data_IF_777378241088
#
_entry.id   IF_777378241088
#
_cell.length_a   1.000
_cell.length_b   1.000
_cell.length_c   1.000
_cell.angle_alpha   90.00
_cell.angle_beta   90.00
_cell.angle_gamma   90.00
#
_symmetry.space_group_name_H-M   'P 1'
#
loop_
_entity.id
_entity.type
_entity.pdbx_description
1 polymer ?
#
# COMPACT_ATOMS: atom_id res chain seq x y z
N UNK A 1 3.16 -21.96 -17.49
CA UNK A 1 1.73 -21.59 -17.68
C UNK A 1 1.74 -19.89 -16.69
N UNK A 2 1.35 -19.06 -17.07
CA UNK A 2 1.00 -17.49 -16.55
C UNK A 2 -0.29 -17.69 -15.84
N UNK A 3 -1.11 -18.56 -15.77
CA UNK A 3 -2.38 -18.09 -15.75
C UNK A 3 -2.52 -17.24 -13.87
N UNK A 4 -2.04 -18.55 -13.59
CA UNK A 4 -1.99 -17.99 -11.66
C UNK A 4 -1.76 -16.76 -11.77
N UNK A 5 -0.10 -16.19 -11.76
CA UNK A 5 0.41 -14.94 -12.06
C UNK A 5 -0.81 -14.16 -12.50
N UNK A 6 -1.27 -14.58 -13.87
CA UNK A 6 -1.86 -13.37 -13.98
C UNK A 6 -3.12 -13.09 -13.27
N UNK A 7 -3.86 -14.04 -12.71
CA UNK A 7 -5.19 -13.92 -11.91
C UNK A 7 -4.63 -13.08 -10.47
N UNK A 8 -3.18 -14.04 -9.59
CA UNK A 8 -3.55 -12.97 -8.81
C UNK A 8 -2.60 -11.35 -8.97
N UNK A 9 -2.33 -10.84 -10.26
CA UNK A 9 -2.01 -9.92 -10.38
C UNK A 9 -3.17 -9.30 -10.46
N UNK A 10 -3.87 -9.84 -11.17
CA UNK A 10 -5.54 -8.82 -11.69
C UNK A 10 -6.28 -8.77 -9.98
N UNK A 11 -6.26 -9.98 -9.13
CA UNK A 11 -6.71 -9.26 -7.75
C UNK A 11 -5.96 -8.75 -7.30
N UNK A 12 -4.64 -8.37 -7.40
CA UNK A 12 -4.30 -7.25 -6.75
C UNK A 12 -4.28 -5.86 -7.44
N UNK A 13 -4.17 -5.69 -8.45
CA UNK A 13 -4.84 -4.39 -9.15
C UNK A 13 -6.38 -4.05 -8.95
N UNK A 14 -7.30 -4.75 -8.89
CA UNK A 14 -8.62 -4.45 -8.24
C UNK A 14 -8.58 -4.21 -7.01
N UNK A 15 -7.67 -4.78 -6.06
CA UNK A 15 -8.03 -4.31 -4.67
C UNK A 15 -7.35 -2.82 -4.73
N UNK A 16 -6.20 -2.82 -5.53
CA UNK A 16 -5.48 -1.41 -5.66
C UNK A 16 -6.57 -0.48 -6.18
N UNK A 17 -6.74 -0.61 -7.24
CA UNK A 17 -7.75 0.20 -7.18
C UNK A 17 -9.42 0.85 -6.70
N UNK A 18 -9.86 -0.22 -5.69
CA UNK A 18 -10.53 0.18 -4.75
C UNK A 18 -10.07 0.36 -3.41
N UNK A 19 -8.83 0.23 -3.09
CA UNK A 19 -8.19 1.04 -2.12
C UNK A 19 -7.81 2.52 -2.79
N UNK A 20 -7.36 3.22 -3.70
CA UNK A 20 -6.94 4.23 -4.15
C UNK A 20 -8.35 5.10 -4.52
N UNK A 21 -9.68 4.68 -5.07
CA UNK A 21 -10.61 5.03 -5.63
C UNK A 21 -10.39 5.57 -7.02
N UNK A 22 -9.50 5.04 -7.81
CA UNK A 22 -9.06 5.61 -9.30
C UNK A 22 -8.62 4.38 -10.24
N UNK A 23 -8.93 4.47 -10.68
CA UNK A 23 -9.08 3.41 -12.34
C UNK A 23 -7.15 3.27 -11.97
N UNK A 24 -6.84 2.04 -12.55
CA UNK A 24 -5.25 1.67 -12.59
C UNK A 24 -6.01 0.64 -13.98
N UNK A 25 -4.97 1.45 -15.10
CA UNK A 25 -5.39 0.17 -16.29
C UNK A 25 -4.50 -0.63 -16.46
N UNK A 26 -4.48 -2.22 -16.90
CA UNK A 26 -3.46 -2.69 -17.20
C UNK A 26 -2.27 -2.21 -17.33
N UNK A 27 -0.98 -2.51 -16.81
CA UNK A 27 0.18 -1.84 -17.32
C UNK A 27 0.49 -0.38 -17.24
N UNK A 28 -0.28 0.45 -16.49
CA UNK A 28 -0.38 1.57 -15.56
C UNK A 28 0.88 1.53 -14.69
N UNK A 29 2.27 2.24 -14.82
CA UNK A 29 2.86 1.99 -13.88
C UNK A 29 2.45 3.30 -12.47
N UNK A 30 2.49 2.47 -11.58
CA UNK A 30 2.07 3.48 -9.89
C UNK A 30 2.50 4.84 -10.03
N UNK A 31 3.54 4.54 -10.43
CA UNK A 31 4.33 5.90 -10.78
C UNK A 31 3.88 7.22 -11.45
N UNK A 32 3.62 6.88 -12.22
CA UNK A 32 2.70 7.81 -13.31
C UNK A 32 1.39 8.36 -12.13
N UNK A 33 0.65 7.94 -11.25
CA UNK A 33 -0.29 8.65 -10.24
C UNK A 33 0.23 9.29 -9.70
N UNK A 34 1.27 9.05 -9.08
CA UNK A 34 2.56 10.27 -8.40
C UNK A 34 2.52 11.12 -9.05
N UNK A 35 2.87 11.46 -9.99
CA UNK A 35 3.07 12.29 -10.85
C UNK A 35 2.01 13.38 -10.87
N UNK A 36 0.87 12.63 -11.09
CA UNK A 36 -0.06 13.12 -11.36
C UNK A 36 -1.10 13.73 -10.21
N UNK A 37 -0.42 13.07 -9.19
CA UNK A 37 -0.93 13.82 -7.47
C UNK A 37 -2.05 13.58 -7.18
N UNK A 38 -2.47 12.22 -6.59
CA UNK A 38 -3.79 11.77 -5.93
C UNK A 38 -4.39 12.53 -5.30
N UNK A 39 -5.61 12.43 -4.51
CA UNK A 39 -6.35 13.51 -4.33
C UNK A 39 -6.16 12.64 -2.37
N UNK A 40 -6.35 14.06 -1.69
CA UNK A 40 -6.48 13.74 -0.07
C UNK A 40 -7.17 12.57 0.44
N UNK A 41 -8.61 12.32 -0.58
CA UNK A 41 -8.90 11.47 -0.14
C UNK A 41 -8.82 10.18 -0.42
N UNK A 42 -7.67 9.67 -0.47
CA UNK A 42 -7.00 8.43 -0.64
C UNK A 42 -6.44 8.06 0.75
N UNK A 43 -5.82 8.84 1.66
CA UNK A 43 -5.82 9.02 2.53
C UNK A 43 -7.00 8.42 3.39
N UNK A 44 -8.63 8.86 3.62
CA UNK A 44 -9.91 8.38 3.85
C UNK A 44 -10.05 6.96 3.20
N UNK A 45 -9.82 6.76 2.49
CA UNK A 45 -9.66 5.38 1.99
C UNK A 45 -8.98 4.15 2.23
N UNK A 46 -7.71 4.80 2.60
CA UNK A 46 -6.64 3.28 3.18
C UNK A 46 -6.99 4.03 4.66
N UNK A 47 -7.78 4.44 5.29
CA UNK A 47 -8.22 4.44 6.31
C UNK A 47 -9.70 3.10 6.99
N UNK A 48 -10.56 3.56 5.85
CA UNK A 48 -11.56 2.51 5.48
C UNK A 48 -11.23 1.17 5.14
N UNK A 49 -10.12 1.05 4.73
CA UNK A 49 -9.12 -0.12 4.52
C UNK A 49 -8.59 -0.83 5.54
N UNK A 50 -8.64 -0.20 7.22
CA UNK A 50 -8.09 -0.53 8.17
C UNK A 50 -7.34 -0.31 8.66
N UNK A 51 -6.52 0.93 8.00
CA UNK A 51 -5.27 2.13 8.27
C UNK A 51 -6.09 2.84 9.38
N UNK A 52 -4.35 3.07 10.51
CA UNK A 52 -4.80 3.81 11.29
C UNK A 52 -4.04 5.31 10.87
N UNK A 53 -4.95 6.69 11.28
CA UNK A 53 -4.22 7.99 11.16
C UNK A 53 -2.70 8.11 11.56
N UNK A 54 -2.13 6.98 12.74
CA UNK A 54 -0.77 7.29 13.23
C UNK A 54 0.07 6.58 12.01
N UNK A 55 -0.63 5.36 11.23
CA UNK A 55 0.19 4.71 10.42
C UNK A 55 0.22 5.23 9.09
N UNK A 56 -0.43 6.18 8.86
CA UNK A 56 -0.53 6.76 7.59
C UNK A 56 0.25 8.45 7.80
N UNK A 57 1.19 8.41 9.27
CA UNK A 57 1.51 9.65 9.75
C UNK A 57 3.42 10.17 8.30
N UNK A 58 3.70 8.66 8.08
CA UNK A 58 5.04 8.53 7.26
C UNK A 58 4.25 9.46 5.90
N UNK A 59 3.12 9.05 5.25
CA UNK A 59 2.63 9.77 3.92
C UNK A 59 2.38 10.97 3.71
N UNK A 60 1.95 11.33 5.30
CA UNK A 60 1.53 13.20 5.01
C UNK A 60 0.95 13.20 6.78
N UNK A 61 1.29 14.11 7.09
CA UNK A 61 1.17 14.81 8.72
C UNK A 61 -0.32 15.04 8.40
N UNK A 62 -0.81 14.69 10.02
CA UNK A 62 -2.28 15.23 10.32
C UNK A 62 -2.24 16.95 9.66
N UNK A 63 -1.35 17.29 10.44
CA UNK A 63 -1.86 19.24 10.15
C UNK A 63 -1.49 19.53 8.74
N UNK A 64 -0.37 18.78 7.90
CA UNK A 64 -0.48 19.13 6.26
C UNK A 64 -1.86 18.55 5.80
N UNK A 65 -2.36 17.53 5.81
CA UNK A 65 -3.61 16.97 5.84
C UNK A 65 -4.65 17.46 5.96
N UNK A 66 -4.50 18.43 6.41
CA UNK A 66 -5.83 19.35 7.50
C UNK A 66 -6.02 20.63 6.50
N UNK A 67 -4.32 21.09 6.18
CA UNK A 67 -4.11 22.08 5.34
C UNK A 67 -4.59 22.46 4.29
N UNK A 68 -4.22 20.38 3.45
CA UNK A 68 -4.66 20.46 2.26
C UNK A 68 -5.87 20.51 1.78
N UNK A 69 -6.84 20.18 2.81
CA UNK A 69 -8.38 19.88 2.74
C UNK A 69 -8.91 21.33 2.80
N UNK A 70 -8.01 21.83 3.91
CA UNK A 70 -9.18 23.04 3.76
C UNK A 70 -8.94 24.09 2.31
N UNK A 71 -7.70 23.94 1.51
CA UNK A 71 -7.62 24.91 0.38
C UNK A 71 -8.16 23.96 -0.96
N UNK A 72 -8.28 22.94 -0.57
CA UNK A 72 -8.50 21.82 -1.76
C UNK A 72 -7.73 21.78 -2.55
N UNK A 73 -6.43 21.75 -1.94
CA UNK A 73 -5.61 20.69 -2.80
C UNK A 73 -5.20 19.13 -2.73
N UNK A 74 -4.28 18.60 -3.71
CA UNK A 74 -4.46 17.65 -4.00
C UNK A 74 -3.09 17.24 -2.92
N UNK A 75 -2.69 15.75 -2.70
CA UNK A 75 -1.55 15.40 -2.20
C UNK A 75 -0.09 15.87 -2.68
N UNK A 76 1.12 16.16 -2.53
CA UNK A 76 2.08 16.51 -3.14
C UNK A 76 2.63 15.43 -4.15
N UNK A 77 3.61 15.30 -4.82
CA UNK A 77 4.06 14.17 -5.73
C UNK A 77 4.49 13.29 -5.10
N UNK A 78 5.51 13.63 -4.08
CA UNK A 78 6.00 12.66 -2.74
C UNK A 78 5.01 12.50 -1.62
N UNK A 79 3.83 12.70 -1.22
CA UNK A 79 3.22 12.13 -0.70
C UNK A 79 2.04 11.62 -1.29
N UNK A 80 2.04 11.63 -2.76
CA UNK A 80 1.58 10.87 -3.70
C UNK A 80 2.01 9.44 -3.44
N UNK A 81 3.20 9.40 -3.77
CA UNK A 81 4.00 7.79 -4.27
C UNK A 81 4.08 7.29 -3.07
N UNK A 82 3.99 8.04 -1.49
CA UNK A 82 3.97 7.32 -0.48
C UNK A 82 2.51 6.32 -0.26
N UNK A 83 1.52 7.12 -0.36
CA UNK A 83 0.23 6.80 -0.31
C UNK A 83 -0.34 5.70 -1.32
N UNK A 84 0.69 5.96 -2.37
CA UNK A 84 0.41 4.78 -3.47
C UNK A 84 1.27 3.55 -3.09
N UNK A 85 2.24 3.50 -2.71
CA UNK A 85 3.05 2.49 -2.32
C UNK A 85 2.01 1.67 -1.13
N UNK A 86 2.20 2.26 -0.23
CA UNK A 86 1.18 1.97 1.29
C UNK A 86 0.27 0.82 0.36
N UNK A 87 -0.95 1.73 -0.30
CA UNK A 87 -2.01 0.75 -1.07
C UNK A 87 -1.44 -0.19 -1.64
N UNK A 88 0.01 -0.39 -2.53
CA UNK A 88 -0.13 -1.70 -3.12
C UNK A 88 0.19 -2.44 -2.13
N UNK A 89 1.20 -2.20 -1.19
CA UNK A 89 1.75 -3.37 0.23
C UNK A 89 -0.05 -3.79 0.48
N UNK A 90 -0.43 -3.02 0.67
CA UNK A 90 -1.85 -3.73 1.44
C UNK A 90 -2.66 -4.18 0.64
N UNK A 91 -2.89 -4.15 -0.82
CA UNK A 91 -3.42 -4.76 -1.80
C UNK A 91 -2.67 -6.25 -2.16
N UNK A 92 -1.51 -6.16 -2.26
CA UNK A 92 -0.24 -7.45 -2.52
C UNK A 92 -0.79 -7.92 -0.97
N UNK A 93 -0.60 -7.79 0.06
CA UNK A 93 -0.51 -8.59 1.19
C UNK A 93 -2.43 -9.50 1.58
N UNK A 94 -2.94 -8.43 0.73
CA UNK A 94 -4.94 -9.05 0.94
C UNK A 94 -4.98 -9.92 -0.10
N UNK A 95 -4.66 -9.82 -1.23
CA UNK A 95 -4.26 -10.84 -2.00
C UNK A 95 -3.31 -12.14 -2.11
N UNK A 96 -2.20 -12.10 -1.27
CA UNK A 96 -1.60 -13.03 -0.52
C UNK A 96 -2.07 -13.72 0.38
N UNK A 97 -2.59 -13.22 1.43
CA UNK A 97 -3.07 -13.84 3.01
C UNK A 97 -4.93 -14.32 2.19
N UNK A 98 -5.83 -13.58 1.16
CA UNK A 98 -7.02 -13.96 0.68
C UNK A 98 -8.02 -13.31 1.72
N UNK A 99 -7.27 -12.00 2.76
CA UNK A 99 -8.74 -11.49 3.66
C UNK A 99 -7.73 -10.29 3.91
N UNK A 100 -8.01 -9.08 4.10
CA UNK A 100 -7.50 -8.09 4.60
C UNK A 100 -7.64 -8.29 6.02
N UNK A 101 -8.00 -8.64 6.54
CA UNK A 101 -7.77 -8.29 8.32
C UNK A 101 -6.68 -9.75 8.51
N UNK A 102 -6.51 -10.79 7.75
CA UNK A 102 -4.56 -11.36 8.09
C UNK A 102 -3.93 -10.56 7.65
N UNK A 103 -4.15 -9.85 6.50
CA UNK A 103 -3.02 -9.07 5.82
C UNK A 103 -2.73 -8.07 6.75
N UNK A 104 -3.76 -7.48 7.37
CA UNK A 104 -2.95 -6.01 8.44
C UNK A 104 -2.58 -6.29 9.47
N UNK A 105 -3.19 -7.74 9.88
CA UNK A 105 -2.74 -8.68 11.29
C UNK A 105 -0.77 -8.96 10.96
N UNK A 106 -0.43 -9.55 9.70
CA UNK A 106 0.92 -9.95 9.00
C UNK A 106 1.49 -8.72 9.01
N UNK A 107 1.12 -7.64 8.74
CA UNK A 107 1.84 -6.03 8.56
C UNK A 107 1.77 -5.43 9.64
N UNK A 108 1.31 -5.81 10.60
CA UNK A 108 1.43 -5.32 11.72
C UNK A 108 1.87 -6.04 13.04
N UNK A 109 2.62 -7.00 12.88
CA UNK A 109 3.29 -8.48 13.50
C UNK A 109 4.83 -7.88 13.16
N UNK A 110 5.67 -8.11 14.27
CA UNK A 110 7.19 -8.07 14.03
C UNK A 110 7.85 -9.45 13.71
N UNK A 111 8.24 -8.99 12.51
CA UNK A 111 9.03 -10.44 11.94
C UNK A 111 10.07 -10.62 11.94
N UNK A 112 11.26 -11.51 12.46
CA UNK A 112 12.19 -12.08 12.41
C UNK A 112 13.34 -11.20 11.27
N UNK A 113 12.18 -11.89 10.06
CA UNK A 113 13.06 -11.42 8.56
C UNK A 113 13.09 -9.79 8.32
N UNK A 114 12.47 -9.03 9.09
CA UNK A 114 12.53 -7.14 9.32
C UNK A 114 13.49 -6.88 10.91
N UNK A 115 14.48 -7.74 11.28
CA UNK A 115 15.22 -7.08 12.56
C UNK A 115 13.86 -7.11 13.32
N UNK A 116 12.83 -7.73 13.69
CA UNK A 116 12.13 -7.77 14.99
C UNK A 116 11.13 -6.81 14.60
N UNK A 117 11.13 -5.96 13.55
CA UNK A 117 10.14 -5.00 13.24
C UNK A 117 8.69 -5.53 12.54
N UNK A 118 8.07 -4.18 12.66
CA UNK A 118 6.68 -4.77 11.91
C UNK A 118 6.63 -4.45 10.41
N UNK A 119 6.11 -5.01 9.54
CA UNK A 119 6.53 -4.74 7.58
C UNK A 119 5.78 -3.09 7.81
N UNK A 120 4.81 -2.48 8.42
CA UNK A 120 4.54 -1.30 8.75
C UNK A 120 5.26 -0.10 9.04
N UNK A 121 5.99 -0.57 9.71
CA UNK A 121 7.30 0.20 10.15
C UNK A 121 8.59 0.25 9.63
N UNK A 122 8.93 -0.66 8.70
CA UNK A 122 9.78 -0.57 7.47
C UNK A 122 9.43 -0.03 6.25
N UNK A 123 8.45 -0.34 5.95
CA UNK A 123 7.89 0.71 4.39
C UNK A 123 7.93 1.95 4.41
N UNK A 124 8.42 2.80 5.20
CA UNK A 124 8.47 4.19 4.93
C UNK A 124 9.74 4.70 4.10
N UNK A 125 10.36 3.63 4.24
CA UNK A 125 11.75 3.83 2.86
C UNK A 125 11.55 2.99 1.97
N UNK A 126 12.01 3.41 1.19
CA UNK A 126 12.47 2.26 -0.43
C UNK A 126 12.97 1.24 0.30
N UNK A 127 14.15 0.72 0.56
CA UNK A 127 14.50 -0.29 1.26
C UNK A 127 13.63 -1.57 1.67
N UNK A 128 13.53 -1.07 2.73
CA UNK A 128 12.04 -1.14 3.58
C UNK A 128 11.14 -1.83 2.71
N UNK A 129 10.49 -1.45 1.99
CA UNK A 129 9.27 -1.91 1.33
C UNK A 129 9.35 -2.88 0.16
N UNK A 130 10.37 -2.22 0.02
CA UNK A 130 10.91 -3.49 -1.08
C UNK A 130 11.17 -5.27 -0.63
N UNK A 131 11.54 -4.80 0.77
CA UNK A 131 12.03 -6.02 1.79
C UNK A 131 10.35 -6.68 1.81
N UNK A 132 9.79 -5.62 2.02
CA UNK A 132 8.09 -6.22 2.73
C UNK A 132 7.51 -7.23 1.54
N UNK A 133 7.29 -6.37 -0.02
CA UNK A 133 7.10 -7.05 -1.39
C UNK A 133 7.93 -8.13 -2.02
N UNK A 134 9.32 -8.52 -1.40
CA UNK A 134 9.69 -9.42 -1.81
C UNK A 134 9.07 -10.64 -0.38
N UNK A 135 8.62 -10.13 0.82
CA UNK A 135 8.57 -11.25 1.76
C UNK A 135 7.30 -11.97 1.15
N UNK A 136 6.03 -11.09 0.82
CA UNK A 136 5.25 -11.33 0.63
C UNK A 136 4.82 -12.27 -0.61
N UNK A 137 5.83 -11.80 -1.87
CA UNK A 137 6.03 -12.68 -2.98
C UNK A 137 6.66 -14.00 -2.93
N UNK A 138 7.46 -14.62 -1.88
CA UNK A 138 7.73 -15.43 -1.53
C UNK A 138 7.04 -16.43 -0.59
N UNK A 139 5.68 -15.42 0.18
CA UNK A 139 4.44 -16.02 0.81
C UNK A 139 3.61 -16.79 -0.06
N UNK A 140 3.78 -15.88 -1.04
CA UNK A 140 2.99 -16.32 -2.11
C UNK A 140 3.03 -17.45 -3.15
N UNK A 141 4.19 -17.31 -2.99
CA UNK A 141 5.10 -18.96 -3.92
C UNK A 141 5.13 -19.88 -2.94
N UNK A 142 4.81 -20.16 -1.40
CA UNK A 142 4.86 -20.88 -0.70
C UNK A 142 5.91 -21.00 -0.10
N UNK A 143 6.49 -20.38 -0.12
CA UNK A 143 8.15 -20.52 1.15
C UNK A 143 7.26 -20.04 2.54
N UNK A 144 8.02 -20.86 3.48
CA UNK A 144 7.88 -20.14 4.94
C UNK A 144 8.49 -18.93 5.28
N UNK A 145 7.32 -18.45 6.10
CA UNK A 145 7.56 -16.68 6.27
C UNK A 145 8.67 -16.46 7.53
#
# INVERSE_FOLDING_TARGET
MNFEMGTSRREEYALLEGILGIRVSDGADPAALAVDRVSVTVIDRLMEHGLRADELSFVVSGGTLSHRRQRHERLSAEESDKAVHIARIVAQATATFGDQEKALRWLRTPHARFANCTALAIISTEHGARSVEEALVQIDEGYSA
#
